data_IF_552444032157
#
_entry.id   IF_552444032157
#
_cell.length_a   1.000
_cell.length_b   1.000
_cell.length_c   1.000
_cell.angle_alpha   90.00
_cell.angle_beta   90.00
_cell.angle_gamma   90.00
#
_symmetry.space_group_name_H-M   'P 1'
#
loop_
_entity.id
_entity.type
_entity.pdbx_description
1 polymer ?
#
# COMPACT_ATOMS: atom_id res chain seq x y z
N UNK A 1 -57.69 70.81 14.40
CA UNK A 1 -57.61 69.48 13.85
C UNK A 1 -56.13 69.18 14.35
N UNK A 2 -55.93 68.54 15.04
CA UNK A 2 -54.58 67.80 15.32
C UNK A 2 -54.34 66.19 14.58
N UNK A 3 -53.22 65.95 14.44
CA UNK A 3 -53.07 64.51 15.03
C UNK A 3 -51.04 64.20 14.62
N UNK A 4 -50.36 64.17 15.60
CA UNK A 4 -49.47 62.98 15.45
C UNK A 4 -49.68 61.85 15.43
N UNK A 5 -48.76 61.33 14.47
CA UNK A 5 -48.74 59.44 14.72
C UNK A 5 -47.62 59.11 14.22
N UNK A 6 -46.11 58.57 14.76
CA UNK A 6 -45.41 58.14 14.44
C UNK A 6 -45.29 56.23 14.81
N UNK A 7 -45.31 55.97 13.96
CA UNK A 7 -45.37 54.20 13.88
C UNK A 7 -44.96 53.69 12.68
N UNK A 8 -43.68 52.55 12.43
CA UNK A 8 -43.58 51.91 13.24
C UNK A 8 -42.17 51.04 12.15
N UNK A 9 -41.28 50.14 12.85
CA UNK A 9 -39.68 49.44 12.94
C UNK A 9 -40.63 48.68 11.76
N UNK A 10 -40.08 48.59 10.40
CA UNK A 10 -39.81 47.25 9.53
C UNK A 10 -37.79 47.13 9.41
N UNK A 11 -37.73 46.00 9.91
CA UNK A 11 -36.55 45.32 9.86
C UNK A 11 -36.68 44.15 8.94
N UNK A 12 -35.84 44.00 7.29
CA UNK A 12 -35.64 43.00 6.56
C UNK A 12 -34.39 43.82 5.60
N UNK A 13 -33.17 43.09 5.87
CA UNK A 13 -32.89 42.12 5.91
C UNK A 13 -31.72 42.22 4.48
N UNK A 14 -30.68 42.41 5.35
CA UNK A 14 -29.03 42.88 4.05
C UNK A 14 -28.91 41.88 3.66
N UNK A 15 -29.83 41.32 2.19
CA UNK A 15 -28.91 39.92 1.71
C UNK A 15 -27.38 39.99 1.45
N UNK A 16 -26.54 39.57 2.44
CA UNK A 16 -25.42 38.88 1.47
C UNK A 16 -25.37 37.88 0.66
N UNK A 17 -25.66 38.20 -0.76
CA UNK A 17 -25.04 37.23 -1.99
C UNK A 17 -23.29 36.57 -1.24
N UNK A 18 -23.89 36.03 -0.09
CA UNK A 18 -22.30 34.71 0.59
C UNK A 18 -22.05 33.67 -0.88
N UNK A 19 -21.12 34.58 -1.65
CA UNK A 19 -20.18 34.09 -1.73
C UNK A 19 -20.26 32.37 -1.38
N UNK A 20 -20.06 31.37 -2.14
CA UNK A 20 -20.24 29.71 -1.42
C UNK A 20 -18.93 29.95 -0.88
N UNK A 21 -18.30 29.58 0.38
CA UNK A 21 -17.41 29.54 0.50
C UNK A 21 -16.77 28.46 -0.19
N UNK A 22 -15.76 28.71 -0.58
CA UNK A 22 -14.63 27.44 -1.44
C UNK A 22 -14.30 26.41 0.05
N UNK A 23 -14.18 25.33 -0.40
CA UNK A 23 -13.64 23.97 0.10
C UNK A 23 -12.48 24.51 0.77
N UNK A 24 -12.40 23.95 2.05
CA UNK A 24 -11.12 24.21 2.73
C UNK A 24 -9.83 24.11 1.56
N UNK A 25 -9.70 25.11 1.48
CA UNK A 25 -7.79 25.35 0.61
C UNK A 25 -7.13 24.71 1.05
N UNK A 26 -6.46 23.88 0.47
CA UNK A 26 -5.39 22.99 0.43
C UNK A 26 -4.11 23.32 1.25
N UNK A 27 -3.60 23.13 1.95
CA UNK A 27 -2.50 23.62 3.11
C UNK A 27 -1.20 23.52 2.73
N UNK A 28 -0.65 23.35 1.55
CA UNK A 28 0.56 22.37 0.97
C UNK A 28 1.92 23.23 2.16
N UNK A 29 2.70 22.35 2.45
CA UNK A 29 3.84 22.47 3.58
C UNK A 29 4.81 21.57 2.36
N UNK A 30 6.16 22.64 1.83
CA UNK A 30 7.45 22.29 1.50
C UNK A 30 8.48 22.06 2.11
N UNK A 31 8.45 20.70 2.85
CA UNK A 31 9.48 20.33 3.42
C UNK A 31 11.14 19.89 3.21
N UNK A 32 11.15 20.21 1.86
CA UNK A 32 12.78 20.70 1.57
C UNK A 32 13.42 22.25 1.96
N UNK A 33 12.17 22.76 1.42
CA UNK A 33 11.82 24.06 1.67
C UNK A 33 12.60 24.75 3.27
N UNK A 34 12.61 23.58 4.54
CA UNK A 34 12.39 24.62 5.33
C UNK A 34 14.08 24.11 5.78
N UNK A 35 14.34 25.20 5.65
CA UNK A 35 16.21 26.02 6.49
C UNK A 35 15.62 26.50 7.30
N UNK A 36 14.93 27.24 8.33
CA UNK A 36 15.09 27.64 9.47
C UNK A 36 14.57 27.24 10.37
N UNK A 37 15.04 27.55 11.87
CA UNK A 37 14.23 26.77 12.96
C UNK A 37 13.01 27.17 13.37
N UNK A 38 12.37 28.42 12.91
CA UNK A 38 11.26 29.06 12.66
C UNK A 38 9.94 28.70 12.41
N UNK A 39 10.66 28.28 10.78
CA UNK A 39 9.70 27.52 9.47
C UNK A 39 9.33 26.60 9.69
N UNK A 40 10.53 25.25 10.47
CA UNK A 40 10.13 24.31 10.86
C UNK A 40 8.89 24.36 12.04
N UNK A 41 9.33 24.92 12.93
CA UNK A 41 8.48 25.30 13.93
C UNK A 41 6.69 25.47 13.35
N UNK A 42 6.92 26.44 12.24
CA UNK A 42 5.46 26.62 12.02
C UNK A 42 4.99 25.44 11.24
N UNK A 43 5.68 25.44 10.29
CA UNK A 43 4.99 23.57 9.68
C UNK A 43 4.86 22.60 10.51
N UNK A 44 5.41 22.30 11.75
CA UNK A 44 4.62 21.63 12.85
C UNK A 44 3.84 21.85 13.47
N UNK A 45 3.39 22.86 13.96
CA UNK A 45 2.10 23.42 13.90
C UNK A 45 1.38 23.32 13.23
N UNK A 46 1.38 23.52 12.19
CA UNK A 46 0.35 23.56 10.71
C UNK A 46 0.00 21.62 10.63
N UNK A 47 1.42 20.97 10.82
CA UNK A 47 0.72 19.35 11.19
C UNK A 47 -0.07 19.22 11.93
N UNK A 48 0.55 19.52 13.35
CA UNK A 48 -0.38 19.43 14.40
C UNK A 48 -1.67 19.48 14.08
N UNK A 49 -1.84 21.11 14.27
CA UNK A 49 -3.42 21.40 13.58
C UNK A 49 -4.27 20.54 12.26
N UNK A 50 -3.56 19.85 11.45
CA UNK A 50 -3.74 19.38 10.23
C UNK A 50 -4.11 17.77 10.68
N UNK A 51 -3.30 16.77 11.57
CA UNK A 51 -3.80 15.98 11.88
C UNK A 51 -4.54 15.60 13.07
N UNK A 52 -4.70 16.75 13.31
CA UNK A 52 -6.08 16.77 14.80
C UNK A 52 -7.24 17.14 14.13
N UNK A 53 -7.36 18.30 12.82
CA UNK A 53 -8.80 18.69 12.56
C UNK A 53 -9.39 18.30 11.43
N UNK A 54 -8.39 17.52 10.42
CA UNK A 54 -8.62 17.49 9.21
C UNK A 54 -8.73 15.49 8.87
N UNK A 55 -10.00 15.11 8.14
CA UNK A 55 -9.92 13.56 7.96
C UNK A 55 -8.59 13.19 7.14
N UNK A 56 -8.00 13.50 6.22
CA UNK A 56 -7.06 13.40 5.31
C UNK A 56 -5.86 14.11 5.04
N UNK A 57 -4.92 13.40 4.87
CA UNK A 57 -3.33 14.68 4.94
C UNK A 57 -2.43 13.48 4.33
N UNK A 58 -1.87 14.10 3.12
CA UNK A 58 -0.82 13.25 1.87
C UNK A 58 0.40 13.49 2.09
N UNK A 59 1.81 12.39 2.07
CA UNK A 59 2.96 12.59 2.05
C UNK A 59 3.10 12.50 0.34
N UNK A 60 3.58 13.68 -0.40
CA UNK A 60 3.80 13.45 -1.79
C UNK A 60 5.08 13.68 -1.82
N UNK A 61 5.47 12.96 -2.92
CA UNK A 61 6.90 13.13 -2.71
C UNK A 61 7.57 12.25 -4.66
N UNK A 62 8.50 13.33 -5.00
CA UNK A 62 9.10 12.89 -6.45
C UNK A 62 10.72 12.02 -5.98
N UNK A 63 11.41 11.31 -5.88
CA UNK A 63 12.47 10.62 -5.49
C UNK A 63 13.29 9.40 -6.70
N UNK A 64 14.23 9.40 -6.68
CA UNK A 64 15.12 8.36 -7.48
C UNK A 64 16.19 7.66 -6.49
N UNK A 65 15.67 5.95 -6.25
CA UNK A 65 16.45 5.23 -4.90
C UNK A 65 17.26 4.49 -6.34
N UNK A 66 18.96 4.16 -6.07
CA UNK A 66 19.31 2.72 -6.52
C UNK A 66 18.87 1.28 -6.35
N UNK A 67 19.38 0.44 -7.06
CA UNK A 67 18.70 -0.53 -6.67
C UNK A 67 19.02 -1.20 -5.31
N UNK A 68 17.86 -1.99 -4.95
CA UNK A 68 17.82 -2.34 -3.08
C UNK A 68 18.16 -1.27 -2.20
N UNK A 69 18.54 0.13 -2.76
CA UNK A 69 18.33 1.05 -1.13
C UNK A 69 17.19 1.60 -0.76
N UNK A 70 17.31 2.45 -0.37
CA UNK A 70 15.70 2.53 0.52
C UNK A 70 16.68 3.90 1.57
N UNK A 71 15.06 3.83 2.38
CA UNK A 71 15.78 4.76 3.83
C UNK A 71 14.32 5.72 3.96
N UNK A 72 14.39 6.77 4.89
CA UNK A 72 13.52 7.31 6.04
C UNK A 72 13.05 8.69 4.62
N UNK A 73 11.98 8.62 3.91
CA UNK A 73 12.04 9.75 3.16
C UNK A 73 10.90 10.95 3.90
N UNK A 74 10.34 10.97 4.97
CA UNK A 74 9.73 11.64 6.24
C UNK A 74 9.19 10.85 7.41
N UNK A 75 9.64 11.93 8.65
CA UNK A 75 9.39 11.69 9.59
C UNK A 75 9.40 12.83 10.29
N UNK A 76 8.50 12.84 11.54
CA UNK A 76 8.14 13.63 12.99
C UNK A 76 8.49 12.43 13.77
N UNK A 77 9.11 12.98 14.85
CA UNK A 77 9.99 12.56 16.09
C UNK A 77 9.99 13.33 17.27
N UNK A 78 9.87 12.75 18.11
CA UNK A 78 9.61 13.47 19.93
C UNK A 78 11.36 13.86 19.78
N UNK A 79 12.06 15.09 19.80
CA UNK A 79 13.19 15.46 20.38
C UNK A 79 14.06 14.46 21.85
N UNK A 80 13.00 14.38 22.50
CA UNK A 80 13.58 14.07 23.53
C UNK A 80 13.92 12.33 23.92
N UNK A 81 12.96 11.87 22.95
CA UNK A 81 12.96 10.01 23.35
C UNK A 81 12.98 9.34 21.94
N UNK A 82 13.39 9.77 20.75
CA UNK A 82 13.22 9.76 19.69
C UNK A 82 11.98 8.88 19.02
N UNK A 83 11.12 9.24 19.54
CA UNK A 83 9.60 8.28 19.42
C UNK A 83 9.06 8.83 17.90
N UNK A 84 8.35 7.78 17.34
CA UNK A 84 8.06 8.40 15.79
C UNK A 84 6.20 8.45 15.82
N UNK A 85 6.19 9.76 15.76
CA UNK A 85 4.81 10.45 16.10
C UNK A 85 4.40 9.94 14.53
N UNK A 86 5.65 9.73 13.22
CA UNK A 86 5.04 9.16 12.21
C UNK A 86 6.00 9.32 11.35
N UNK A 87 6.21 8.15 10.30
CA UNK A 87 7.72 7.94 9.56
C UNK A 87 7.12 7.21 8.46
N UNK A 88 7.40 7.97 6.94
CA UNK A 88 7.47 6.66 6.09
C UNK A 88 8.44 6.75 5.47
N UNK A 89 8.91 5.35 5.13
CA UNK A 89 10.24 5.25 4.56
C UNK A 89 10.53 4.08 3.36
N UNK A 90 11.46 4.21 2.51
CA UNK A 90 10.94 3.13 1.30
C UNK A 90 11.88 2.29 1.03
N UNK A 91 11.65 0.75 1.69
CA UNK A 91 12.19 -0.56 1.71
C UNK A 91 12.68 -0.83 0.34
N UNK A 92 14.16 -0.38 -0.77
CA UNK A 92 13.99 -1.19 -1.88
C UNK A 92 14.49 -3.11 -1.81
N UNK A 93 15.46 -3.24 -1.03
CA UNK A 93 15.43 -4.13 -0.94
C UNK A 93 14.46 -5.30 -1.07
N UNK A 94 12.87 -4.92 -0.53
CA UNK A 94 11.75 -6.19 0.06
C UNK A 94 10.52 -5.17 -1.05
N UNK A 95 10.67 -4.12 -1.90
CA UNK A 95 10.29 -3.32 -2.62
C UNK A 95 8.77 -2.93 -2.02
N UNK A 96 9.09 -1.98 -0.97
CA UNK A 96 8.02 -1.85 0.70
C UNK A 96 8.06 -0.35 1.01
N UNK A 97 7.06 -0.03 1.15
CA UNK A 97 6.78 1.09 1.86
C UNK A 97 6.53 0.90 2.64
N UNK A 98 7.09 1.57 4.32
CA UNK A 98 6.99 1.69 5.57
C UNK A 98 5.93 2.39 5.99
N UNK A 99 5.14 2.66 6.84
CA UNK A 99 4.44 3.60 7.45
C UNK A 99 4.32 3.31 8.93
N UNK A 100 5.41 4.05 9.56
CA UNK A 100 5.45 3.88 11.02
C UNK A 100 4.42 5.00 11.57
N UNK A 101 3.75 4.86 13.06
CA UNK A 101 3.20 5.37 13.74
C UNK A 101 2.89 5.00 15.08
N UNK A 102 3.11 6.10 16.32
CA UNK A 102 2.83 5.29 17.25
C UNK A 102 0.87 6.05 16.98
N UNK A 103 0.75 4.62 18.17
CA UNK A 103 -1.12 4.95 18.84
C UNK A 103 -1.24 5.06 20.05
N UNK A 104 -2.16 4.98 19.99
CA UNK A 104 -2.68 5.82 21.33
C UNK A 104 -2.45 4.59 22.56
N UNK A 105 -1.71 3.34 22.38
CA UNK A 105 -1.58 2.61 23.25
C UNK A 105 0.42 2.75 23.67
N UNK A 106 0.63 4.02 22.98
CA UNK A 106 1.92 4.10 23.04
C UNK A 106 3.33 3.45 22.31
N UNK A 107 2.44 2.72 21.74
CA UNK A 107 3.55 1.12 21.10
C UNK A 107 3.26 1.78 19.32
N UNK A 108 4.27 1.76 18.76
CA UNK A 108 4.53 1.88 17.21
C UNK A 108 3.89 0.65 16.61
N UNK A 109 3.08 1.03 15.64
CA UNK A 109 2.22 0.48 14.58
C UNK A 109 2.98 0.41 13.17
N UNK A 110 2.83 -0.90 11.96
CA UNK A 110 4.02 -0.33 11.35
C UNK A 110 3.06 -1.23 9.71
N UNK A 111 2.66 -0.24 9.25
CA UNK A 111 1.86 -0.57 8.23
C UNK A 111 3.04 -0.77 6.82
N UNK A 112 2.63 -2.35 6.42
CA UNK A 112 3.47 -2.63 4.94
C UNK A 112 2.94 -2.20 3.96
N UNK A 113 2.92 -1.80 3.08
CA UNK A 113 2.43 -1.69 1.50
C UNK A 113 3.25 -1.88 0.83
N UNK A 114 2.54 -3.23 -0.31
CA UNK A 114 3.85 -3.49 -1.14
C UNK A 114 3.50 -2.75 -2.53
N UNK A 115 4.92 -2.24 -3.63
CA UNK A 115 4.95 -2.20 -4.45
C UNK A 115 5.74 -3.05 -5.52
N UNK A 116 5.53 -2.61 -6.45
CA UNK A 116 6.20 -3.25 -7.48
C UNK A 116 7.94 -2.95 -7.54
N UNK A 117 8.55 -2.18 -7.87
CA UNK A 117 9.99 -1.71 -7.58
C UNK A 117 10.14 -0.25 -7.91
N UNK A 118 10.12 0.04 -6.24
CA UNK A 118 10.84 1.70 -6.46
C UNK A 118 12.29 2.34 -6.02
N UNK A 119 13.20 1.28 -5.91
CA UNK A 119 14.60 1.14 -6.32
C UNK A 119 15.09 0.39 -7.34
N UNK A 120 14.96 0.95 -8.55
CA UNK A 120 15.50 0.39 -9.88
C UNK A 120 16.27 1.21 -10.77
N UNK A 121 16.88 2.41 -9.78
CA UNK A 121 17.51 3.86 -10.68
C UNK A 121 16.51 4.72 -11.52
N UNK A 122 15.23 4.60 -11.44
CA UNK A 122 14.65 5.49 -11.78
C UNK A 122 14.14 6.24 -11.14
N UNK A 123 13.25 7.86 -11.68
CA UNK A 123 12.61 8.59 -11.11
C UNK A 123 11.19 8.25 -10.49
N UNK A 124 10.72 8.21 -9.37
CA UNK A 124 9.15 7.74 -9.39
C UNK A 124 8.55 8.53 -8.58
N UNK A 125 7.31 8.87 -8.35
CA UNK A 125 6.67 9.20 -7.76
C UNK A 125 5.66 8.47 -6.92
N UNK A 126 5.54 9.10 -5.20
CA UNK A 126 4.57 8.50 -4.59
C UNK A 126 3.83 9.57 -4.20
N UNK A 127 3.06 9.30 -3.87
CA UNK A 127 1.99 9.40 -2.72
C UNK A 127 0.93 8.98 -1.44
N UNK A 128 1.55 8.91 -0.64
CA UNK A 128 0.84 8.32 0.98
C UNK A 128 -0.26 9.11 1.44
N UNK A 129 -1.67 8.79 1.20
CA UNK A 129 -2.62 9.06 1.66
C UNK A 129 -2.83 8.91 3.20
N UNK A 130 -2.91 9.07 4.03
CA UNK A 130 -3.26 8.93 5.07
C UNK A 130 -5.04 9.56 5.69
N UNK A 131 -6.00 8.53 5.68
CA UNK A 131 -7.53 8.86 5.53
C UNK A 131 -8.11 8.62 7.17
N UNK A 132 -8.91 9.07 7.00
CA UNK A 132 -10.11 8.56 8.01
C UNK A 132 -9.31 9.19 9.73
N UNK A 133 -8.63 9.93 9.49
CA UNK A 133 -7.98 10.59 10.80
C UNK A 133 -8.65 10.92 12.01
N UNK A 134 -9.55 11.55 11.61
CA UNK A 134 -11.19 11.88 12.78
C UNK A 134 -11.96 10.56 12.93
N UNK A 135 -11.56 9.26 11.99
CA UNK A 135 -12.77 8.30 12.31
C UNK A 135 -12.35 7.23 13.32
N UNK A 136 -12.55 6.35 14.14
CA UNK A 136 -12.13 5.32 14.99
C UNK A 136 -11.28 4.43 14.10
N UNK A 137 -11.60 4.54 12.78
CA UNK A 137 -10.33 3.24 11.92
C UNK A 137 -9.91 4.16 10.66
N UNK A 138 -8.34 4.43 10.81
CA UNK A 138 -7.90 4.67 9.55
C UNK A 138 -7.63 4.03 8.65
N UNK A 139 -7.14 4.55 7.22
CA UNK A 139 -6.76 4.11 6.46
C UNK A 139 -5.61 4.77 5.60
N UNK A 140 -4.98 3.67 4.97
CA UNK A 140 -3.43 4.23 4.33
C UNK A 140 -3.59 3.73 3.27
N UNK A 141 -3.02 4.32 2.38
CA UNK A 141 -3.17 4.45 0.80
C UNK A 141 -2.10 4.50 0.17
N UNK A 142 -0.86 3.99 -0.58
CA UNK A 142 0.11 4.28 -1.22
C UNK A 142 -0.55 4.09 -2.87
N UNK A 143 -0.04 5.30 -3.58
CA UNK A 143 0.27 5.54 -5.18
C UNK A 143 0.87 5.44 -5.50
N UNK A 144 1.63 4.76 -6.66
CA UNK A 144 2.97 5.15 -7.14
C UNK A 144 2.48 5.53 -8.84
N UNK A 145 3.66 6.47 -9.50
CA UNK A 145 3.20 6.86 -10.68
C UNK A 145 1.61 6.55 -10.84
N UNK A 146 1.22 7.60 -10.55
CA UNK A 146 -0.54 7.92 -10.67
C UNK A 146 -1.40 7.05 -10.93
N UNK A 147 -1.05 5.69 -9.74
CA UNK A 147 -1.83 4.59 -9.93
C UNK A 147 -1.92 4.12 -8.15
N UNK A 148 -3.03 3.53 -7.78
CA UNK A 148 -2.86 3.03 -6.37
C UNK A 148 -2.50 1.69 -6.49
N UNK A 149 -0.78 1.60 -5.51
CA UNK A 149 -0.40 0.46 -5.97
C UNK A 149 -0.61 -0.88 -4.59
N UNK A 150 -1.39 -0.14 -3.24
CA UNK A 150 -1.50 -0.78 -2.50
C UNK A 150 -2.48 -0.09 -1.55
N UNK A 151 -3.48 -0.77 -0.33
CA UNK A 151 -4.00 0.36 0.66
C UNK A 151 -4.32 -0.72 1.92
N UNK A 152 -4.04 -0.25 3.03
CA UNK A 152 -4.53 -0.90 4.24
C UNK A 152 -6.00 -0.13 5.11
N UNK A 153 -6.62 -0.98 5.41
CA UNK A 153 -7.89 -0.28 6.07
C UNK A 153 -8.27 -0.88 7.67
N UNK A 154 -9.18 0.00 8.40
CA UNK A 154 -8.78 -0.96 9.68
C UNK A 154 -8.03 -0.20 10.48
N UNK A 155 -7.10 0.41 10.18
CA UNK A 155 -5.92 0.71 10.98
C UNK A 155 -6.16 1.67 12.35
N UNK A 156 -5.61 1.31 13.69
CA UNK A 156 -5.89 2.16 15.05
C UNK A 156 -5.68 3.61 14.69
N UNK A 157 -6.13 4.39 15.08
CA UNK A 157 -5.98 5.85 15.22
C UNK A 157 -4.67 6.12 16.05
N UNK A 158 -4.10 7.37 15.15
CA UNK A 158 -2.51 7.93 15.32
C UNK A 158 -2.85 9.05 16.27
N UNK A 159 -1.71 9.13 17.35
CA UNK A 159 -1.68 9.69 18.35
C UNK A 159 -1.03 11.09 18.03
N UNK A 160 -1.88 12.18 18.56
CA UNK A 160 -1.90 13.97 18.05
C UNK A 160 -0.40 14.19 18.73
N UNK A 161 -0.30 15.09 17.78
CA UNK A 161 1.35 15.50 17.76
C UNK A 161 1.22 16.70 19.38
N UNK A 162 2.16 16.54 20.21
CA UNK A 162 2.46 17.42 21.57
C UNK A 162 2.22 18.65 20.89
N UNK A 163 2.08 19.65 22.35
CA UNK A 163 1.27 20.92 21.88
C UNK A 163 2.03 21.88 21.63
N UNK A 164 3.96 21.68 22.38
CA UNK A 164 4.78 21.92 22.04
C UNK A 164 5.57 21.92 21.02
N UNK A 165 5.38 22.67 20.05
CA UNK A 165 5.71 22.30 18.39
C UNK A 165 7.51 22.25 18.87
N UNK A 166 8.25 22.72 19.18
CA UNK A 166 9.78 22.34 19.80
C UNK A 166 9.98 21.87 19.93
N UNK A 167 9.44 20.38 20.82
CA UNK A 167 9.80 19.29 21.14
C UNK A 167 9.59 18.15 20.01
N UNK A 168 9.04 18.20 18.85
CA UNK A 168 8.91 17.76 17.80
C UNK A 168 10.03 18.10 16.46
N UNK A 169 10.83 16.84 16.01
CA UNK A 169 11.91 17.34 15.07
C UNK A 169 11.31 16.60 13.63
N UNK A 170 11.43 17.22 12.87
CA UNK A 170 10.75 17.03 11.09
C UNK A 170 12.28 16.62 10.77
N UNK A 171 12.56 15.56 10.43
CA UNK A 171 13.21 14.65 9.31
C UNK A 171 13.03 14.08 7.44
N UNK A 172 13.97 14.89 6.76
CA UNK A 172 13.21 14.41 5.67
C UNK A 172 14.64 13.81 5.06
N UNK A 173 14.28 13.09 3.87
CA UNK A 173 15.42 12.36 2.95
C UNK A 173 16.64 13.05 2.09
N UNK A 174 17.09 14.54 2.26
CA UNK A 174 17.62 15.12 2.10
C UNK A 174 19.27 15.25 3.19
N UNK A 175 20.09 14.32 2.95
CA UNK A 175 21.41 14.23 3.53
C UNK A 175 21.29 14.73 5.17
N UNK A 176 21.65 13.36 6.08
CA UNK A 176 22.22 13.31 7.20
C UNK A 176 21.57 11.97 7.55
N UNK A 177 22.72 11.35 9.14
CA UNK A 177 22.14 9.92 9.11
C UNK A 177 21.17 9.75 8.61
N UNK A 178 20.90 8.50 8.28
CA UNK A 178 19.72 7.37 8.16
C UNK A 178 18.81 7.73 7.42
N UNK A 179 18.96 8.83 6.36
CA UNK A 179 17.45 9.47 5.59
C UNK A 179 17.91 8.52 3.90
N UNK A 180 16.93 8.68 2.99
CA UNK A 180 16.88 8.25 2.27
C UNK A 180 18.27 7.84 0.89
N UNK A 181 18.21 6.60 0.69
CA UNK A 181 19.68 6.73 0.09
C UNK A 181 19.84 6.73 -1.13
N UNK A 182 19.25 7.69 -1.80
CA UNK A 182 19.39 8.28 -3.33
C UNK A 182 19.10 9.57 -3.43
N UNK A 183 18.29 10.21 -4.30
CA UNK A 183 18.08 11.83 -4.49
C UNK A 183 16.79 11.87 -4.17
N UNK A 184 16.42 12.85 -3.48
CA UNK A 184 14.81 12.97 -3.23
C UNK A 184 14.74 14.85 -4.08
N UNK A 185 14.10 14.30 -5.36
CA UNK A 185 13.50 15.51 -5.79
C UNK A 185 12.89 16.54 -5.26
N UNK A 186 11.58 16.03 -4.96
CA UNK A 186 10.53 17.06 -4.15
C UNK A 186 9.71 16.39 -3.17
N UNK A 187 9.81 16.94 -2.47
CA UNK A 187 8.68 16.39 -0.56
C UNK A 187 7.60 17.27 -0.13
N UNK A 188 6.73 16.92 -0.02
CA UNK A 188 5.89 18.31 0.22
C UNK A 188 4.12 17.40 0.73
N UNK A 189 4.35 18.26 2.10
CA UNK A 189 2.78 17.79 2.63
C UNK A 189 1.79 18.36 2.63
N UNK A 190 0.75 17.45 1.74
CA UNK A 190 -0.87 18.51 1.74
C UNK A 190 -1.42 17.63 2.99
N UNK A 191 -2.21 19.08 3.26
CA UNK A 191 -2.92 19.09 4.48
C UNK A 191 -4.46 19.37 3.69
N UNK A 192 -5.13 18.12 3.81
CA UNK A 192 -6.70 18.31 3.33
C UNK A 192 -7.23 17.70 1.97
N UNK A 193 -7.93 18.06 1.32
CA UNK A 193 -8.32 18.56 -0.40
C UNK A 193 -8.54 16.86 -0.43
N UNK A 194 -8.39 16.14 -1.88
CA UNK A 194 -8.63 15.33 -2.27
C UNK A 194 -7.64 14.32 -2.91
N UNK A 195 -6.86 13.39 -3.05
CA UNK A 195 -6.25 12.48 -3.82
C UNK A 195 -5.84 13.24 -5.23
N UNK A 196 -6.58 13.76 -5.78
CA UNK A 196 -6.82 14.66 -7.34
C UNK A 196 -5.47 16.04 -6.92
N UNK A 197 -5.89 16.44 -5.64
CA UNK A 197 -5.12 17.66 -5.34
C UNK A 197 -3.97 17.86 -5.33
N UNK A 198 -4.11 16.51 -4.30
CA UNK A 198 -2.42 15.98 -4.05
C UNK A 198 -1.54 15.18 -4.96
N UNK A 199 -2.34 14.88 -6.08
CA UNK A 199 -1.87 14.47 -7.48
C UNK A 199 -1.32 15.49 -8.41
N UNK A 200 -1.96 16.71 -8.25
CA UNK A 200 -1.27 17.96 -9.37
C UNK A 200 -0.18 18.50 -8.70
N UNK A 201 0.23 18.07 -7.89
CA UNK A 201 1.65 18.35 -6.87
C UNK A 201 2.84 17.93 -7.50
N UNK A 202 2.64 16.22 -8.19
CA UNK A 202 3.43 15.66 -8.86
C UNK A 202 3.03 14.74 -10.12
N UNK A 203 1.91 16.15 -10.51
CA UNK A 203 1.77 15.87 -11.93
C UNK A 203 0.95 14.97 -12.86
N UNK A 204 0.02 14.32 -11.39
CA UNK A 204 -0.87 13.38 -11.89
C UNK A 204 -2.38 13.03 -11.97
N UNK A 205 -2.71 12.05 -13.11
CA UNK A 205 -3.48 12.67 -14.26
C UNK A 205 -4.62 12.25 -12.95
N UNK A 206 -4.89 12.31 -11.83
CA UNK A 206 -6.48 11.45 -11.30
C UNK A 206 -7.56 12.07 -11.79
N UNK A 207 -8.70 11.37 -11.66
CA UNK A 207 -9.68 11.22 -12.29
C UNK A 207 -10.77 11.87 -11.13
N UNK A 208 -10.54 13.30 -10.44
CA UNK A 208 -10.96 13.58 -9.70
C UNK A 208 -10.80 15.03 -10.02
N UNK A 209 -12.41 15.95 -9.50
CA UNK A 209 -12.71 17.20 -9.79
C UNK A 209 -12.24 17.82 -10.78
N UNK A 210 -12.73 17.56 -12.09
CA UNK A 210 -12.92 18.50 -13.57
C UNK A 210 -13.62 19.63 -13.35
N UNK A 211 -13.18 20.05 -11.99
CA UNK A 211 -14.51 21.42 -11.89
C UNK A 211 -13.69 22.55 -11.90
N UNK A 212 -12.46 22.71 -11.89
CA UNK A 212 -11.43 23.61 -11.69
C UNK A 212 -10.71 23.85 -13.07
N UNK A 213 -10.05 23.35 -13.86
CA UNK A 213 -9.63 23.44 -15.25
C UNK A 213 -10.08 23.44 -16.25
N UNK A 214 -10.82 24.42 -16.80
CA UNK A 214 -11.50 25.13 -18.42
C UNK A 214 -12.97 25.80 -18.33
N UNK A 215 -12.61 26.96 -17.93
CA UNK A 215 -13.47 28.12 -18.01
C UNK A 215 -13.19 28.36 -19.67
N UNK A 216 -13.12 27.53 -20.69
CA UNK A 216 -13.32 27.92 -21.77
C UNK A 216 -13.35 26.75 -22.44
N UNK A 217 -14.66 26.49 -22.98
CA UNK A 217 -14.77 25.05 -23.90
C UNK A 217 -16.01 24.48 -23.23
N UNK A 218 -16.94 24.94 -22.03
CA UNK A 218 -17.99 24.42 -22.10
C UNK A 218 -19.76 23.86 -22.57
N UNK A 219 -19.58 24.67 -23.97
CA UNK A 219 -20.25 24.69 -24.70
C UNK A 219 -20.64 23.47 -25.71
N UNK A 220 -19.58 22.54 -25.74
CA UNK A 220 -19.68 21.37 -26.78
C UNK A 220 -20.05 19.83 -26.09
N UNK A 221 -19.58 19.73 -24.85
CA UNK A 221 -19.31 18.88 -24.09
C UNK A 221 -20.58 18.10 -23.46
N UNK A 222 -22.08 18.66 -23.11
CA UNK A 222 -23.01 18.30 -22.60
C UNK A 222 -23.96 17.49 -23.61
N UNK A 223 -24.05 17.23 -24.55
CA UNK A 223 -24.68 16.36 -25.38
C UNK A 223 -24.13 14.98 -25.87
N UNK A 224 -22.77 14.71 -25.21
CA UNK A 224 -22.44 13.34 -25.68
C UNK A 224 -22.08 12.24 -24.56
N UNK A 225 -22.26 12.91 -22.81
CA UNK A 225 -21.81 12.54 -21.58
C UNK A 225 -22.71 11.53 -21.13
N UNK A 226 -24.25 11.57 -21.81
CA UNK A 226 -24.92 10.64 -21.00
C UNK A 226 -24.40 9.08 -21.74
N UNK A 227 -24.36 9.10 -22.93
CA UNK A 227 -24.18 7.61 -23.29
C UNK A 227 -22.59 6.91 -23.03
N UNK A 228 -21.66 7.92 -22.65
CA UNK A 228 -20.36 7.45 -22.51
C UNK A 228 -20.30 6.78 -20.92
N UNK A 229 -21.17 7.95 -19.68
CA UNK A 229 -21.59 7.01 -18.92
C UNK A 229 -22.02 5.88 -18.73
N UNK A 230 -22.88 5.14 -19.51
CA UNK A 230 -23.65 4.12 -19.39
C UNK A 230 -22.22 2.83 -19.88
N UNK A 231 -21.92 3.27 -21.18
CA UNK A 231 -20.32 2.43 -21.58
C UNK A 231 -19.80 2.35 -20.84
N UNK A 232 -19.28 3.60 -19.73
CA UNK A 232 -18.68 3.62 -18.65
C UNK A 232 -18.36 2.40 -17.65
N UNK A 233 -20.08 2.83 -17.18
CA UNK A 233 -20.54 2.22 -16.22
C UNK A 233 -20.98 0.32 -16.39
N UNK A 234 -20.89 0.15 -17.73
CA UNK A 234 -20.71 -1.31 -18.59
C UNK A 234 -19.32 -1.56 -18.49
N UNK A 235 -18.55 -1.03 -19.04
CA UNK A 235 -16.50 -1.54 -18.84
C UNK A 235 -16.19 -1.38 -17.52
N UNK A 236 -16.92 -0.67 -16.06
CA UNK A 236 -16.43 -0.98 -15.19
C UNK A 236 -17.09 -2.18 -14.65
N UNK A 237 -18.45 -2.43 -14.80
CA UNK A 237 -18.75 -4.01 -14.19
C UNK A 237 -18.41 -4.98 -14.89
N UNK A 238 -18.13 -4.97 -16.55
CA UNK A 238 -17.31 -6.08 -17.35
C UNK A 238 -15.71 -6.44 -16.14
N UNK A 239 -14.84 -5.39 -16.03
CA UNK A 239 -13.19 -5.44 -15.37
C UNK A 239 -13.87 -5.96 -14.20
N UNK A 240 -14.82 -6.01 -13.48
CA UNK A 240 -14.84 -6.26 -12.37
C UNK A 240 -15.42 -8.22 -12.08
N UNK A 241 -16.42 -7.71 -13.10
CA UNK A 241 -16.72 -9.55 -13.71
C UNK A 241 -15.39 -10.57 -14.22
N UNK A 242 -14.51 -9.17 -14.87
CA UNK A 242 -13.08 -10.29 -15.18
C UNK A 242 -12.64 -10.32 -14.04
N UNK A 243 -12.33 -9.45 -12.59
CA UNK A 243 -11.59 -9.55 -11.88
C UNK A 243 -11.94 -10.47 -10.74
N UNK A 244 -13.57 -10.83 -10.73
CA UNK A 244 -14.39 -12.13 -10.31
C UNK A 244 -13.86 -13.47 -10.97
N UNK A 245 -13.81 -13.17 -12.20
CA UNK A 245 -13.25 -14.62 -12.76
C UNK A 245 -11.52 -14.69 -12.19
N UNK A 246 -11.00 -13.31 -12.28
CA UNK A 246 -9.43 -13.54 -12.00
C UNK A 246 -9.38 -14.10 -10.30
N UNK A 247 -10.27 -13.38 -9.37
CA UNK A 247 -10.88 -14.01 -8.05
C UNK A 247 -10.57 -15.55 -7.86
N UNK A 248 -11.38 -15.98 -8.83
CA UNK A 248 -11.87 -17.25 -8.83
C UNK A 248 -10.83 -18.20 -9.46
N UNK A 249 -9.53 -17.91 -10.61
CA UNK A 249 -8.46 -18.65 -10.80
C UNK A 249 -7.75 -17.92 -9.67
N UNK A 250 -7.46 -17.29 -9.12
CA UNK A 250 -6.90 -17.10 -7.99
C UNK A 250 -6.97 -18.19 -6.68
N UNK A 251 -8.41 -18.64 -6.39
CA UNK A 251 -8.67 -19.36 -5.66
C UNK A 251 -8.61 -20.83 -5.35
N UNK A 252 -8.81 -20.57 -7.15
CA UNK A 252 -8.45 -22.23 -7.36
C UNK A 252 -7.07 -22.72 -7.64
N UNK A 253 -6.32 -21.56 -7.26
CA UNK A 253 -4.66 -21.82 -7.14
C UNK A 253 -3.97 -21.78 -6.02
N UNK A 254 -4.94 -21.55 -4.38
CA UNK A 254 -4.73 -21.66 -3.14
C UNK A 254 -4.86 -22.93 -2.61
N UNK A 255 -6.00 -23.09 -3.33
CA UNK A 255 -6.74 -24.79 -2.71
C UNK A 255 -5.94 -25.41 -3.53
N UNK A 256 -5.36 -25.38 -4.54
CA UNK A 256 -4.22 -26.64 -5.42
C UNK A 256 -2.82 -26.25 -4.91
N UNK A 257 -2.14 -25.30 -4.54
CA UNK A 257 -1.25 -25.36 -3.90
C UNK A 257 -1.48 -25.74 -2.61
N UNK A 258 -2.18 -25.63 -1.30
CA UNK A 258 -2.46 -26.02 0.15
C UNK A 258 -2.52 -27.69 0.02
N UNK A 259 -3.22 -28.19 -1.62
CA UNK A 259 -2.83 -29.96 -1.81
C UNK A 259 -1.89 -30.16 -2.21
N UNK A 260 -1.11 -29.51 -3.26
CA UNK A 260 0.79 -30.00 -3.64
C UNK A 260 1.51 -29.58 -2.53
N UNK A 261 1.74 -29.01 -1.33
CA UNK A 261 2.50 -28.96 -0.32
C UNK A 261 2.24 -29.93 0.86
N UNK A 262 0.71 -30.44 0.91
CA UNK A 262 0.07 -31.65 2.12
C UNK A 262 0.56 -32.82 1.07
N UNK A 263 0.97 -33.04 -0.48
CA UNK A 263 1.07 -34.37 -0.62
C UNK A 263 2.75 -34.29 -0.76
N UNK A 264 3.45 -32.78 -0.69
CA UNK A 264 4.58 -33.00 -0.55
C UNK A 264 5.39 -32.95 0.88
N UNK A 265 4.50 -32.93 1.66
CA UNK A 265 4.18 -33.60 3.06
C UNK A 265 4.15 -35.00 3.34
N UNK A 266 3.24 -34.94 2.50
CA UNK A 266 2.89 -37.12 1.87
C UNK A 266 3.61 -37.47 1.70
N UNK A 267 5.02 -37.28 1.13
CA UNK A 267 5.58 -37.79 0.57
C UNK A 267 7.05 -38.45 1.32
N UNK A 268 6.43 -38.78 2.37
CA UNK A 268 6.67 -39.34 3.36
C UNK A 268 6.04 -40.43 3.37
N UNK A 269 5.06 -40.55 3.13
CA UNK A 269 4.64 -42.12 2.56
C UNK A 269 4.59 -42.53 1.29
N UNK A 270 5.86 -43.30 0.91
CA UNK A 270 5.44 -44.20 0.44
C UNK A 270 5.31 -44.68 -0.56
N UNK A 271 5.40 -43.93 -2.10
CA UNK A 271 5.84 -44.22 -3.59
C UNK A 271 7.29 -43.93 -3.74
N UNK A 272 8.07 -44.53 -3.69
CA UNK A 272 9.46 -45.36 -4.38
C UNK A 272 8.47 -46.38 -5.01
N UNK A 273 8.49 -46.39 -6.63
CA UNK A 273 8.43 -47.14 -7.15
C UNK A 273 9.32 -48.79 -7.06
N UNK A 274 8.75 -49.48 -6.24
CA UNK A 274 9.27 -50.60 -5.83
C UNK A 274 9.95 -50.73 -7.08
N UNK A 275 11.57 -50.96 -6.92
CA UNK A 275 12.43 -51.60 -7.98
C UNK A 275 12.12 -52.97 -7.02
N UNK A 276 12.22 -53.55 -8.23
CA UNK A 276 11.87 -55.61 -8.04
C UNK A 276 12.86 -55.62 -7.71
N UNK A 277 13.06 -56.21 -6.71
CA UNK A 277 14.70 -56.94 -5.51
C UNK A 277 15.04 -57.84 -7.27
N UNK A 278 14.51 -58.04 -8.09
CA UNK A 278 15.44 -58.86 -9.32
C UNK A 278 16.21 -58.30 -10.31
N UNK A 279 16.15 -57.20 -9.70
CA UNK A 279 17.10 -56.19 -10.67
C UNK A 279 18.05 -55.42 -9.71
N UNK A 280 19.19 -55.51 -9.81
CA UNK A 280 20.13 -56.31 -10.43
C UNK A 280 19.37 -58.29 -10.11
N UNK A 281 19.36 -58.64 -10.87
CA UNK A 281 19.18 -60.19 -10.85
C UNK A 281 19.87 -60.94 -9.34
N UNK A 282 19.60 -61.06 -8.59
CA UNK A 282 20.44 -61.59 -7.14
C UNK A 282 20.71 -63.32 -7.58
N UNK A 283 20.29 -64.07 -8.35
CA UNK A 283 19.63 -65.80 -8.43
C UNK A 283 20.95 -65.74 -9.46
N UNK A 284 21.45 -67.39 -9.20
CA UNK A 284 22.66 -67.65 -9.97
C UNK A 284 22.45 -67.37 -11.87
N UNK A 285 23.17 -67.17 -12.62
CA UNK A 285 22.78 -67.09 -14.30
C UNK A 285 22.01 -67.85 -15.07
N UNK A 286 21.00 -67.24 -15.49
CA UNK A 286 20.02 -68.30 -15.92
C UNK A 286 18.75 -68.69 -15.40
N UNK A 287 18.44 -68.72 -14.09
CA UNK A 287 18.17 -68.94 -12.60
C UNK A 287 16.81 -67.42 -12.84
N UNK A 288 14.91 -68.42 -13.01
CA UNK A 288 14.78 -67.46 -12.80
C UNK A 288 14.25 -66.67 -11.64
N UNK A 289 14.24 -65.18 -11.09
CA UNK A 289 13.91 -64.69 -9.93
C UNK A 289 12.32 -64.25 -9.58
N UNK A 290 11.86 -64.37 -9.11
CA UNK A 290 10.49 -63.67 -8.78
C UNK A 290 10.33 -63.14 -7.48
N UNK A 291 9.81 -61.96 -7.25
CA UNK A 291 9.90 -61.02 -5.41
C UNK A 291 8.21 -61.57 -4.95
N UNK A 292 9.43 -61.71 -3.80
CA UNK A 292 8.49 -62.02 -2.58
C UNK A 292 8.48 -61.47 -0.95
N UNK A 293 7.10 -61.71 -0.52
CA UNK A 293 6.79 -60.66 0.95
C UNK A 293 7.48 -61.25 1.44
N UNK A 294 8.62 -62.05 1.89
CA UNK A 294 9.46 -62.53 3.07
C UNK A 294 11.03 -61.95 2.29
N UNK A 295 11.28 -61.53 3.77
CA UNK A 295 12.77 -61.37 3.38
C UNK A 295 13.46 -62.13 3.36
N UNK A 296 14.48 -62.29 2.55
CA UNK A 296 15.03 -61.01 1.80
C UNK A 296 14.46 -60.40 0.58
N UNK A 297 13.59 -60.45 0.38
CA UNK A 297 11.99 -59.47 -0.74
C UNK A 297 12.64 -60.76 -2.32
N UNK A 298 12.95 -61.89 -2.05
CA UNK A 298 13.15 -62.17 -3.66
C UNK A 298 13.50 -64.05 -3.13
N UNK A 299 12.80 -64.63 -4.52
CA UNK A 299 13.26 -65.73 -4.29
C UNK A 299 13.40 -66.69 -5.94
N UNK A 300 14.37 -67.85 -5.72
CA UNK A 300 14.96 -68.12 -6.79
C UNK A 300 14.23 -69.60 -7.27
N UNK A 301 14.46 -70.04 -8.47
CA UNK A 301 14.21 -70.70 -8.99
C UNK A 301 14.74 -71.98 -8.95
N UNK A 302 14.90 -73.42 -9.51
CA UNK A 302 15.36 -74.20 -9.00
C UNK A 302 17.50 -74.16 -9.63
N UNK A 303 17.72 -74.83 -8.38
CA UNK A 303 19.31 -74.69 -8.72
C UNK A 303 19.63 -75.77 -10.37
N UNK A 304 20.45 -75.20 -11.34
CA UNK A 304 20.74 -76.01 -12.42
C UNK A 304 21.80 -77.45 -12.10
N UNK A 305 21.50 -78.69 -12.79
CA UNK A 305 21.85 -80.00 -12.77
C UNK A 305 24.01 -79.69 -12.10
N UNK A 306 24.00 -80.54 -10.70
CA UNK A 306 25.69 -80.23 -10.69
C UNK A 306 25.48 -78.99 -9.36
N UNK A 307 24.81 -78.19 -9.02
CA UNK A 307 24.94 -76.91 -8.29
C UNK A 307 23.91 -76.96 -7.14
N UNK A 308 24.20 -76.31 -6.05
CA UNK A 308 23.05 -76.67 -4.84
C UNK A 308 23.58 -74.75 -4.25
N UNK A 309 22.24 -74.14 -3.87
CA UNK A 309 22.35 -73.19 -3.40
C UNK A 309 20.95 -73.23 -2.18
N UNK A 310 20.98 -72.05 -1.43
CA UNK A 310 20.30 -71.60 -0.03
C UNK A 310 19.07 -70.94 -0.27
N UNK A 311 18.83 -70.50 -1.78
CA UNK A 311 17.69 -69.96 -2.35
C UNK A 311 17.58 -68.55 -1.16
N UNK A 312 18.47 -67.78 -0.63
CA UNK A 312 18.51 -67.10 -0.35
C UNK A 312 19.96 -65.75 -0.55
#
# INVERSE_FOLDING_TARGET
>A
MGWSFPVLLSVIGFQLTAGVLDGPDVQVIDMLGLQDSKQTVTAVEKLAGGLSALSDVYVVSTFRLPAKLGGVLFGLYSKQDNRKYLEVAVMGKINKVLVRYVKADGKVHTVNLQNSNLADGRTHSIIVRLGGLQRNNMQVELYVDCRLADSSQGLPPLVPLPREAEMVEIRHGQKSYARLQGAVESLRLALGGSVAKAGALTDCPFQGDASTYSSVNAEVHSILGEHTKALIGQLIIFNQILGELRQDIREQVKEMSLIRNTILECQVCGFHEPRSRCSPNPCYKGVSCMDSLQYPGYTCGPCPPGTTGNGT
#
